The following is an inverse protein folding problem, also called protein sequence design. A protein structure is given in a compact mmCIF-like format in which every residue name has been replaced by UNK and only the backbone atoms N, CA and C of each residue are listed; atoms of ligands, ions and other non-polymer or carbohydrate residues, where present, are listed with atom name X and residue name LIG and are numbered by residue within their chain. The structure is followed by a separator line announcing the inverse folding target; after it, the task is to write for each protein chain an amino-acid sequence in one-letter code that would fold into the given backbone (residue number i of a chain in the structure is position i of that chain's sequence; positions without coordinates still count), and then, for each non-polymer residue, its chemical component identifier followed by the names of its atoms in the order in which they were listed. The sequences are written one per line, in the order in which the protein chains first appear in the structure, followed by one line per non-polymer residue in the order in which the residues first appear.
data_IF_982248729838
#
_entry.id   IF_982248729838
#
_cell.length_a   1.000
_cell.length_b   1.000
_cell.length_c   1.000
_cell.angle_alpha   90.00
_cell.angle_beta   90.00
_cell.angle_gamma   90.00
#
_symmetry.space_group_name_H-M   'P 1'
#
loop_
_entity.id
_entity.type
_entity.pdbx_description
1 polymer ?
#
# COMPACT_ATOMS: atom_id res chain seq x y z
N UNK A 1 -7.55 -15.72 -10.43
CA UNK A 1 -6.58 -14.49 -9.50
C UNK A 1 -6.93 -13.85 -8.23
N UNK A 2 -7.73 -13.69 -7.39
CA UNK A 2 -8.17 -13.57 -6.29
C UNK A 2 -8.54 -12.18 -5.94
N UNK A 3 -7.80 -11.17 -6.76
CA UNK A 3 -8.02 -9.93 -6.93
C UNK A 3 -8.44 -9.06 -8.15
N UNK A 4 -9.27 -7.73 -8.04
CA UNK A 4 -9.70 -7.16 -9.43
C UNK A 4 -8.31 -6.88 -10.05
N UNK A 5 -8.80 -6.32 -11.55
CA UNK A 5 -7.41 -5.83 -12.50
C UNK A 5 -6.94 -4.27 -12.07
N UNK A 6 -8.13 -3.60 -11.06
CA UNK A 6 -7.80 -2.21 -10.46
C UNK A 6 -6.51 -2.46 -9.11
N UNK A 7 -6.78 -3.90 -8.45
CA UNK A 7 -6.05 -3.61 -7.63
C UNK A 7 -4.57 -4.23 -8.49
N UNK A 8 -4.85 -5.52 -9.21
CA UNK A 8 -3.46 -5.58 -10.16
C UNK A 8 -2.59 -4.34 -10.17
N UNK A 9 -3.15 -3.53 -11.43
CA UNK A 9 -2.39 -2.20 -11.63
C UNK A 9 -2.03 -1.63 -10.33
N UNK A 10 -3.02 -0.99 -8.95
CA UNK A 10 -1.79 -0.68 -7.99
C UNK A 10 -0.56 -1.41 -7.89
N UNK A 11 -1.00 -2.38 -7.42
CA UNK A 11 0.32 -3.64 -7.00
C UNK A 11 1.59 -3.27 -8.02
N UNK A 12 0.91 -3.56 -9.38
CA UNK A 12 2.15 -3.20 -10.54
C UNK A 12 2.63 -1.93 -10.53
N UNK A 13 2.28 -0.37 -10.30
CA UNK A 13 2.65 0.58 -10.41
C UNK A 13 3.65 0.55 -8.72
N UNK A 14 3.26 0.20 -7.92
CA UNK A 14 3.85 0.40 -6.24
C UNK A 14 4.79 -0.25 -6.75
N UNK A 15 4.99 -1.86 -7.19
CA UNK A 15 6.20 -2.82 -7.03
C UNK A 15 7.26 -1.98 -8.18
N UNK A 16 7.10 -1.38 -9.29
CA UNK A 16 7.98 -1.26 -10.03
C UNK A 16 8.42 0.46 -10.53
N UNK A 17 7.21 1.54 -10.27
CA UNK A 17 7.97 2.47 -10.34
C UNK A 17 8.22 3.13 -8.83
N UNK A 18 7.38 2.88 -7.86
CA UNK A 18 7.67 3.47 -6.28
C UNK A 18 8.36 2.28 -5.64
N UNK A 19 8.86 1.10 -6.15
CA UNK A 19 10.11 0.36 -5.61
C UNK A 19 9.64 -0.06 -4.46
N UNK A 20 8.10 -0.70 -4.11
CA UNK A 20 7.73 -1.18 -3.17
C UNK A 20 8.19 -2.64 -2.59
N UNK A 21 8.78 -2.90 -1.35
CA UNK A 21 8.63 -4.50 -1.34
C UNK A 21 7.17 -4.41 -0.69
N UNK A 22 7.01 -5.93 -0.07
CA UNK A 22 6.09 -6.23 0.51
C UNK A 22 5.63 -5.20 1.95
N UNK A 23 6.94 -5.01 2.43
CA UNK A 23 6.41 -4.32 3.70
C UNK A 23 6.07 -2.90 3.34
N UNK A 24 7.09 -2.13 2.59
CA UNK A 24 6.65 -1.04 2.02
C UNK A 24 5.75 -0.52 1.25
N UNK A 25 4.90 -1.96 0.35
CA UNK A 25 3.46 -1.82 -0.26
C UNK A 25 2.49 -2.07 0.59
N UNK A 26 2.69 -2.88 1.99
CA UNK A 26 1.58 -2.61 2.70
C UNK A 26 1.28 -1.62 3.54
N UNK A 27 2.45 -0.79 3.95
CA UNK A 27 2.30 0.37 4.90
C UNK A 27 2.06 1.53 3.80
N UNK A 28 1.85 1.53 2.44
CA UNK A 28 1.31 2.31 1.45
C UNK A 28 -0.27 2.22 1.00
N UNK A 29 -0.82 1.01 1.10
CA UNK A 29 -1.98 0.43 0.95
C UNK A 29 -2.67 0.79 1.73
N UNK A 30 -2.34 0.55 3.17
CA UNK A 30 -3.14 1.02 4.48
C UNK A 30 -3.41 2.50 4.88
N UNK A 31 -2.53 3.40 3.75
CA UNK A 31 -2.17 4.76 3.92
C UNK A 31 -4.01 5.06 2.49
N UNK A 32 -3.61 4.21 1.61
CA UNK A 32 -4.69 4.46 0.53
C UNK A 32 -6.15 3.75 0.46
N UNK A 33 -6.44 2.47 1.30
CA UNK A 33 -6.82 1.74 1.37
C UNK A 33 -8.13 1.61 3.18
N UNK A 34 -7.37 2.30 3.77
CA UNK A 34 -7.60 2.76 5.44
C UNK A 34 -8.87 2.63 5.24
N UNK A 35 -9.67 3.62 4.78
CA UNK A 35 -11.39 3.73 4.49
C UNK A 35 -12.29 2.72 4.11
N UNK A 36 -11.42 1.57 3.86
CA UNK A 36 -12.19 0.63 2.83
C UNK A 36 -11.86 -1.11 3.46
N UNK A 37 -10.81 -1.49 4.08
CA UNK A 37 -10.53 -2.68 4.00
C UNK A 37 -9.30 -2.08 5.44
N UNK A 38 -9.82 -3.13 6.15
CA UNK A 38 -9.03 -3.19 7.54
C UNK A 38 -6.86 -3.75 7.19
N UNK A 39 -6.15 -3.33 7.90
CA UNK A 39 -4.86 -3.43 7.87
C UNK A 39 -4.87 -5.31 7.66
N UNK A 40 -5.26 -6.25 8.67
CA UNK A 40 -5.45 -7.46 8.26
C UNK A 40 -5.84 -7.94 6.89
N UNK A 41 -6.71 -7.00 6.57
CA UNK A 41 -7.37 -7.65 4.60
C UNK A 41 -6.43 -7.28 3.95
N UNK A 42 -5.41 -6.25 4.00
CA UNK A 42 -4.60 -5.48 3.07
C UNK A 42 -3.47 -6.42 3.77
N UNK A 43 -3.20 -6.83 4.41
CA UNK A 43 -2.20 -7.79 4.98
C UNK A 43 -2.42 -9.04 3.64
N UNK A 44 -3.22 -9.84 4.12
CA UNK A 44 -3.28 -10.93 3.46
C UNK A 44 -3.62 -10.95 1.99
N UNK A 45 -4.06 -9.60 1.18
CA UNK A 45 -3.86 -9.16 0.19
C UNK A 45 -2.42 -8.92 -0.58
N UNK A 46 -1.82 -8.26 0.52
CA UNK A 46 -0.26 -8.23 0.02
C UNK A 46 0.54 -9.22 -0.32
N UNK A 47 0.33 -10.63 1.02
CA UNK A 47 0.83 -11.67 1.23
C UNK A 47 0.48 -12.81 0.02
N UNK A 48 -0.14 -12.49 -0.42
CA UNK A 48 -1.19 -13.35 -1.76
C UNK A 48 -0.63 -12.80 -2.91
N UNK A 49 -0.24 -11.52 -3.22
CA UNK A 49 0.35 -10.67 -4.39
C UNK A 49 1.68 -11.54 -4.45
N UNK A 50 2.50 -10.98 -3.50
CA UNK A 50 4.25 -11.64 -3.27
C UNK A 50 4.03 -13.00 -3.24
N UNK A 51 3.50 -14.09 -2.83
CA UNK A 51 3.24 -15.46 -3.13
C UNK A 51 3.33 -15.92 -4.57
N UNK A 52 2.20 -15.43 -5.00
CA UNK A 52 2.24 -15.86 -6.21
C UNK A 52 3.22 -14.96 -7.43
N UNK A 53 3.19 -14.08 -7.33
CA UNK A 53 4.46 -13.54 -8.23
C UNK A 53 5.46 -13.98 -8.03
N UNK A 54 5.99 -14.34 -6.89
CA UNK A 54 7.37 -15.26 -6.48
C UNK A 54 6.94 -17.02 -7.19
N UNK A 55 6.34 -17.10 -6.72
CA UNK A 55 5.62 -18.82 -7.77
C UNK A 55 5.88 -18.58 -9.08
N UNK A 56 5.35 -17.64 -9.59
CA UNK A 56 5.37 -17.35 -11.09
C UNK A 56 6.51 -16.52 -11.82
N UNK A 57 7.38 -16.24 -11.04
CA UNK A 57 8.12 -15.39 -11.48
C UNK A 57 9.06 -15.92 -12.88
N UNK A 58 9.36 -17.19 -12.78
CA UNK A 58 9.71 -17.86 -13.92
C UNK A 58 9.28 -18.06 -15.47
N UNK A 59 7.75 -17.80 -15.24
CA UNK A 59 6.87 -17.20 -16.50
C UNK A 59 7.83 -16.24 -17.39
N UNK A 60 8.16 -15.34 -16.58
CA UNK A 60 8.23 -14.64 -17.17
C UNK A 60 9.98 -14.11 -17.82
N UNK A 61 10.53 -15.00 -17.70
CA UNK A 61 11.85 -15.19 -18.12
C UNK A 61 11.57 -16.07 -20.04
N UNK A 62 10.44 -16.78 -19.74
CA UNK A 62 10.59 -17.25 -21.08
C UNK A 62 9.50 -16.49 -21.87
N UNK A 63 8.76 -15.49 -21.55
CA UNK A 63 7.44 -14.73 -21.97
C UNK A 63 8.05 -14.06 -23.52
N UNK A 64 7.17 -14.29 -24.32
CA UNK A 64 7.48 -13.14 -25.94
C UNK A 64 7.86 -12.07 -25.82
N UNK A 65 8.30 -11.84 -26.47
CA UNK A 65 8.82 -10.36 -26.35
C UNK A 65 7.81 -9.24 -26.65
N UNK A 66 7.05 -8.57 -25.91
CA UNK A 66 5.82 -7.43 -26.50
C UNK A 66 6.20 -6.36 -26.16
N UNK A 67 5.51 -5.12 -27.73
CA UNK A 67 6.08 -3.80 -27.12
C UNK A 67 5.56 -3.58 -25.97
N UNK A 68 6.35 -2.14 -25.23
CA UNK A 68 6.40 -1.63 -24.31
C UNK A 68 6.10 -0.53 -25.00
N UNK A 69 4.35 -0.56 -23.81
CA UNK A 69 3.16 0.76 -23.39
C UNK A 69 3.57 1.58 -22.04
N UNK A 70 3.76 0.66 -21.02
CA UNK A 70 3.89 0.56 -19.61
C UNK A 70 5.03 0.77 -18.80
N UNK A 71 4.95 2.22 -18.03
CA UNK A 71 6.20 1.93 -17.03
C UNK A 71 6.33 0.97 -15.92
N UNK A 72 5.25 0.44 -15.84
CA UNK A 72 5.31 -0.55 -14.84
C UNK A 72 5.56 -1.97 -15.33
N UNK A 73 5.74 -2.28 -16.39
CA UNK A 73 6.09 -3.41 -17.34
C UNK A 73 6.78 -4.47 -16.27
N UNK A 74 6.55 -5.88 -16.21
CA UNK A 74 7.24 -6.94 -15.57
C UNK A 74 8.42 -7.46 -16.86
N UNK A 75 8.49 -6.78 -17.99
CA UNK A 75 8.99 -7.88 -18.96
C UNK A 75 10.71 -7.78 -18.65
N UNK A 76 11.25 -9.19 -18.28
CA UNK A 76 12.39 -9.66 -17.63
C UNK A 76 13.44 -9.57 -18.51
N UNK A 77 13.58 -9.64 -19.92
CA UNK A 77 14.97 -9.12 -20.69
C UNK A 77 15.74 -7.95 -21.22
N UNK A 78 14.58 -6.66 -20.82
CA UNK A 78 14.93 -5.27 -20.76
C UNK A 78 14.78 -4.56 -19.71
N UNK A 79 13.63 -4.96 -19.29
CA UNK A 79 12.94 -3.47 -18.29
C UNK A 79 12.95 -3.86 -16.90
N UNK A 80 12.50 -5.11 -16.46
CA UNK A 80 12.89 -5.20 -15.10
C UNK A 80 13.28 -6.59 -14.50
N UNK A 81 15.17 -6.79 -14.69
CA UNK A 81 15.51 -7.59 -14.44
C UNK A 81 15.23 -7.67 -12.97
N UNK A 82 14.75 -8.93 -12.81
CA UNK A 82 14.88 -9.76 -11.12
C UNK A 82 15.34 -10.80 -11.13
N UNK A 83 15.89 -11.59 -10.01
CA UNK A 83 15.59 -12.83 -10.05
C UNK A 83 14.26 -13.42 -10.30
N UNK A 84 14.30 -15.07 -10.35
CA UNK A 84 13.37 -15.71 -10.98
C UNK A 84 13.27 -16.94 -10.05
N UNK A 85 13.79 -17.43 -9.16
CA UNK A 85 14.16 -17.87 -7.83
C UNK A 85 13.90 -17.33 -6.51
N UNK A 86 12.74 -17.47 -6.35
CA UNK A 86 12.07 -16.43 -4.78
C UNK A 86 12.24 -17.57 -3.67
N UNK A 87 12.38 -17.04 -2.53
CA UNK A 87 11.59 -17.88 -1.46
C UNK A 87 10.39 -17.70 -1.12
N UNK A 88 9.59 -18.12 -2.07
CA UNK A 88 7.80 -17.76 -1.92
C UNK A 88 7.19 -17.48 -0.56
N UNK A 89 8.18 -17.91 0.62
CA UNK A 89 7.69 -17.77 2.26
C UNK A 89 7.62 -16.64 2.22
N UNK A 90 8.49 -15.66 2.19
CA UNK A 90 9.47 -15.03 2.31
C UNK A 90 8.62 -14.45 3.64
N UNK A 91 9.87 -14.83 4.54
CA UNK A 91 9.50 -15.34 6.30
C UNK A 91 9.68 -14.14 6.52
N UNK A 92 10.63 -13.37 6.44
CA UNK A 92 11.20 -12.20 7.17
C UNK A 92 9.98 -11.02 7.06
N UNK A 93 9.75 -11.18 5.66
CA UNK A 93 8.82 -9.88 4.89
C UNK A 93 7.28 -10.10 5.74
N UNK A 94 6.88 -11.53 5.72
CA UNK A 94 5.45 -11.91 6.00
C UNK A 94 5.27 -11.70 7.40
N UNK A 95 6.57 -11.96 8.79
CA UNK A 95 6.68 -11.67 10.21
C UNK A 95 6.64 -10.30 10.06
N UNK A 96 7.28 -9.61 9.37
CA UNK A 96 7.52 -8.06 9.80
C UNK A 96 6.27 -7.12 9.46
N UNK A 97 5.11 -7.73 8.41
CA UNK A 97 3.92 -7.15 8.08
C UNK A 97 2.85 -7.44 9.34
N UNK A 98 2.92 -8.85 9.99
CA UNK A 98 2.21 -9.64 11.09
C UNK A 98 2.63 -8.87 12.46
N UNK A 99 3.82 -8.29 12.52
CA UNK A 99 4.15 -7.48 13.61
C UNK A 99 3.13 -5.75 13.62
N UNK A 100 3.43 -5.41 12.30
CA UNK A 100 2.89 -4.24 11.92
C UNK A 100 0.95 -4.01 11.79
N UNK A 101 0.80 -5.00 11.96
CA UNK A 101 -0.85 -5.89 11.56
C UNK A 101 -1.30 -5.39 12.97
N UNK A 102 -0.45 -6.13 14.18
CA UNK A 102 -1.09 -6.04 15.23
C UNK A 102 -0.65 -4.81 16.24
N UNK A 103 0.09 -4.08 15.76
CA UNK A 103 0.38 -2.69 16.28
C UNK A 103 -0.63 -2.05 16.21
N UNK A 104 -1.24 -1.96 14.67
CA UNK A 104 -2.16 -1.20 14.19
C UNK A 104 -3.69 -1.27 14.63
N UNK A 105 -3.79 -2.71 15.17
CA UNK A 105 -5.12 -3.43 15.63
C UNK A 105 -4.98 -2.61 16.90
N UNK A 106 -4.06 -2.75 17.90
CA UNK A 106 -3.74 -2.00 19.05
C UNK A 106 -3.99 -0.89 18.72
N UNK A 107 -3.77 0.37 18.34
CA UNK A 107 -3.92 1.75 17.65
C UNK A 107 -5.50 2.06 17.54
N UNK A 108 -6.02 1.25 16.95
CA UNK A 108 -7.61 1.20 16.61
C UNK A 108 -8.27 0.92 18.27
N UNK A 109 -7.39 0.04 18.78
CA UNK A 109 -8.39 -0.46 20.17
C UNK A 109 -8.08 1.28 21.16
N UNK A 110 -6.94 1.52 20.82
CA UNK A 110 -6.95 2.82 21.94
C UNK A 110 -7.73 4.30 21.37
N UNK A 111 -7.89 4.18 19.93
CA UNK A 111 -8.72 5.31 19.11
C UNK A 111 -10.42 5.14 19.87
N UNK A 112 -10.42 3.68 19.69
CA UNK A 112 -12.02 3.50 20.20
C UNK A 112 -12.21 3.69 21.66
N UNK A 113 -11.25 3.29 22.47
CA UNK A 113 -11.36 3.80 23.88
C UNK A 113 -11.40 4.90 24.20
N UNK A 114 -10.78 5.97 23.58
CA UNK A 114 -10.96 7.33 23.63
C UNK A 114 -12.47 7.78 23.04
N UNK A 115 -12.58 7.02 21.94
CA UNK A 115 -14.61 7.20 21.43
C UNK A 115 -15.49 7.43 22.81
N UNK A 116 -15.11 6.05 22.88
CA UNK A 116 -16.33 5.67 24.52
C UNK A 116 -16.68 6.71 25.32
N UNK A 117 -15.64 7.41 25.95
CA UNK A 117 -15.54 8.60 26.82
C UNK A 117 -15.69 9.87 26.64
N UNK A 118 -16.30 9.68 24.97
CA UNK A 118 -16.83 11.34 24.97
C UNK A 118 -18.21 11.08 24.27
N UNK A 119 -18.95 10.80 24.94
CA UNK A 119 -20.52 10.50 24.25
C UNK A 119 -20.87 12.64 25.18
N UNK A 120 -20.32 13.69 25.23
CA UNK A 120 -20.77 14.97 25.78
C UNK A 120 -21.16 15.78 24.41
N UNK A 121 -22.60 16.24 24.59
CA UNK A 121 -23.17 16.77 23.40
C UNK A 121 -22.44 17.82 22.84
N UNK A 122 -23.06 17.51 21.20
CA UNK A 122 -22.23 18.74 20.19
C UNK A 122 -23.79 18.98 19.63
N UNK A 123 -24.05 20.13 20.31
CA UNK A 123 -25.35 21.15 19.29
C UNK A 123 -24.62 22.01 18.71
N UNK A 124 -24.71 22.25 16.99
CA UNK A 124 -24.57 22.89 16.21
C UNK A 124 -23.90 24.37 16.50
N UNK A 125 -22.99 24.77 15.99
CA UNK A 125 -22.91 25.77 15.12
C UNK A 125 -21.53 25.64 14.09
N UNK A 126 -21.78 26.54 13.14
CA UNK A 126 -20.81 26.61 11.88
C UNK A 126 -19.23 27.00 12.27
N UNK A 127 -18.36 26.77 10.90
CA UNK A 127 -17.97 27.41 10.41
C UNK A 127 -16.14 27.25 10.55
N UNK A 128 -15.73 27.54 9.81
CA UNK A 128 -14.37 28.09 9.57
C UNK A 128 -13.04 26.96 10.10
N UNK A 129 -12.44 26.66 9.11
CA UNK A 129 -11.00 25.89 8.40
C UNK A 129 -9.74 26.60 9.45
N UNK A 130 -8.76 25.37 9.62
CA UNK A 130 -7.59 26.61 10.26
C UNK A 130 -7.12 26.48 9.34
N UNK A 131 -6.43 27.91 9.21
CA UNK A 131 -5.07 28.27 8.59
C UNK A 131 -4.03 28.18 9.69
N UNK A 132 -2.83 27.47 8.65
CA UNK A 132 -1.47 27.56 9.35
C UNK A 132 -0.61 28.64 9.42
N UNK A 133 -0.21 28.76 10.73
CA UNK A 133 0.23 29.51 11.12
C UNK A 133 2.11 29.63 10.47
N UNK A 134 2.37 30.63 9.64
CA UNK A 134 3.56 30.73 9.17
C UNK A 134 3.71 30.21 7.58
N UNK A 135 3.10 31.11 7.07
CA UNK A 135 3.54 31.14 5.41
C UNK A 135 3.30 32.46 5.16
N UNK A 136 4.31 33.10 4.28
CA UNK A 136 4.39 34.60 4.29
C UNK A 136 3.14 35.05 2.94
N UNK A 137 3.05 36.76 2.78
CA UNK A 137 2.29 37.34 2.38
C UNK A 137 2.13 36.54 1.09
N UNK A 138 1.06 36.48 0.04
CA UNK A 138 0.96 35.84 -0.93
C UNK A 138 0.80 37.42 -2.14
N UNK A 139 1.08 38.85 -1.27
CA UNK A 139 1.17 40.11 -2.57
C UNK A 139 1.87 40.50 -2.30
N UNK A 140 3.24 39.99 -2.40
CA UNK A 140 4.56 40.08 -2.57
C UNK A 140 4.94 39.97 -3.60
N UNK A 141 5.00 40.54 -4.92
CA UNK A 141 5.44 40.47 -6.00
C UNK A 141 4.76 41.43 -7.63
N UNK A 142 5.07 42.35 -8.12
CA UNK A 142 5.15 43.74 -8.71
C UNK A 142 4.55 42.21 -9.97
#
# INVERSE_FOLDING_TARGET
MGMTYDELSVYGRLRKIFRCGPVSMFKNLCYKWGTKLTPAEVADKVKYFFKYYSINRHKMTVLTPSYHAESYSPEDNRFDLRQFLYNVRWPYQFRKIDELVNELDGDRVAITKSTEGEKVNVTADGGMGVVAAGSGDPRAGF
#
